data_IF_756607341725
#
_entry.id   IF_756607341725
#
_cell.length_a   1.000
_cell.length_b   1.000
_cell.length_c   1.000
_cell.angle_alpha   90.00
_cell.angle_beta   90.00
_cell.angle_gamma   90.00
#
_symmetry.space_group_name_H-M   'P 1'
#
loop_
_entity.id
_entity.type
_entity.pdbx_description
1 polymer ?
#
# COMPACT_ATOMS: atom_id res chain seq x y z
N UNK A 1 -5.80 25.89 46.48
CA UNK A 1 -6.58 25.58 45.28
C UNK A 1 -6.20 26.22 43.69
N UNK A 2 -5.23 27.44 43.35
CA UNK A 2 -4.69 27.56 42.10
C UNK A 2 -3.63 26.81 41.96
N UNK A 3 -2.85 25.99 43.30
CA UNK A 3 -2.17 25.39 42.84
C UNK A 3 -2.03 23.76 42.20
N UNK A 4 -3.49 23.52 42.57
CA UNK A 4 -3.51 22.16 42.10
C UNK A 4 -3.90 22.47 40.80
N UNK A 5 -5.20 23.14 40.39
CA UNK A 5 -5.30 23.59 39.00
C UNK A 5 -4.19 23.28 38.04
N UNK A 6 -2.97 24.48 38.46
CA UNK A 6 -1.85 24.45 37.42
C UNK A 6 -1.05 22.99 37.14
N UNK A 7 -1.23 22.01 38.70
CA UNK A 7 -0.62 21.03 38.66
C UNK A 7 -1.16 20.08 37.70
N UNK A 8 -2.67 20.17 37.94
CA UNK A 8 -3.35 18.99 36.48
C UNK A 8 -3.80 19.60 35.38
N UNK A 9 -3.34 20.86 34.76
CA UNK A 9 -3.45 21.04 33.57
C UNK A 9 -1.99 21.23 33.11
N UNK A 10 -0.75 20.85 33.67
CA UNK A 10 0.76 20.47 33.63
C UNK A 10 0.64 18.59 33.10
N UNK A 11 -0.31 18.13 34.06
CA UNK A 11 -0.02 16.88 33.69
C UNK A 11 -0.92 16.62 32.45
N UNK A 12 -1.91 17.32 32.19
CA UNK A 12 -2.92 17.17 30.98
C UNK A 12 -2.21 17.64 29.69
N UNK A 13 -1.14 18.49 29.95
CA UNK A 13 -0.38 18.75 28.58
C UNK A 13 0.71 17.87 28.22
N UNK A 14 1.33 17.26 29.18
CA UNK A 14 2.58 15.78 29.43
C UNK A 14 1.77 14.57 28.67
N UNK A 15 0.46 14.65 28.65
CA UNK A 15 0.06 13.06 27.50
C UNK A 15 -0.33 13.47 26.72
N UNK A 16 1.03 14.07 25.55
CA UNK A 16 0.34 13.79 24.40
C UNK A 16 0.37 12.53 24.19
N UNK A 17 -0.65 12.09 23.78
CA UNK A 17 -1.29 10.96 23.27
C UNK A 17 -0.30 10.84 21.69
N UNK A 18 1.05 10.12 21.71
CA UNK A 18 1.49 9.71 20.58
C UNK A 18 0.35 9.00 19.61
N UNK A 19 0.09 9.98 18.71
CA UNK A 19 -0.94 9.96 18.02
C UNK A 19 -0.35 8.85 16.48
N UNK A 20 -0.52 8.09 16.84
CA UNK A 20 0.14 6.11 16.43
C UNK A 20 -1.02 6.70 15.28
N UNK A 21 -0.67 6.08 13.97
CA UNK A 21 -1.15 6.67 12.85
C UNK A 21 -2.09 5.76 12.61
N UNK A 22 -3.82 5.65 13.06
CA UNK A 22 -4.85 4.86 13.05
C UNK A 22 -5.25 4.54 11.26
N UNK A 23 -5.53 3.39 11.38
CA UNK A 23 -6.27 2.73 10.00
C UNK A 23 -7.88 2.21 10.89
N UNK A 24 -8.62 2.50 10.72
CA UNK A 24 -10.01 2.78 11.49
C UNK A 24 -10.49 0.90 10.33
N UNK A 25 -9.73 0.56 9.41
CA UNK A 25 -9.94 -0.13 8.55
C UNK A 25 -9.21 -1.64 9.13
N UNK A 26 -7.74 -1.13 8.95
CA UNK A 26 -6.79 -2.33 9.35
C UNK A 26 -5.99 -2.00 11.13
N UNK A 27 -6.31 -1.24 12.12
CA UNK A 27 -5.42 -0.66 13.07
C UNK A 27 -4.80 -1.73 13.46
N UNK A 28 -4.38 -2.76 13.46
CA UNK A 28 -3.32 -3.38 13.84
C UNK A 28 -2.16 -3.67 12.52
N UNK A 29 -2.77 -3.17 11.32
CA UNK A 29 -1.56 -3.59 10.32
C UNK A 29 -0.47 -2.69 10.26
N UNK A 30 0.51 -3.08 10.09
CA UNK A 30 1.50 -2.64 10.09
C UNK A 30 2.74 -3.24 9.20
N UNK A 31 3.60 -2.71 8.53
CA UNK A 31 5.18 -3.19 8.02
C UNK A 31 5.70 -3.47 9.01
N UNK A 32 6.88 -4.31 8.99
CA UNK A 32 7.73 -5.09 9.67
C UNK A 32 9.34 -5.01 9.07
N UNK A 33 10.49 -4.22 9.19
CA UNK A 33 11.42 -4.17 8.68
C UNK A 33 12.62 -5.43 9.82
N UNK A 34 12.80 -6.36 9.41
CA UNK A 34 13.64 -7.24 10.58
C UNK A 34 15.23 -7.26 9.70
N UNK A 35 15.52 -7.29 10.78
CA UNK A 35 17.23 -7.43 10.66
C UNK A 35 17.93 -9.07 11.44
N UNK A 36 17.98 -9.78 10.23
CA UNK A 36 19.15 -10.54 11.30
C UNK A 36 20.43 -10.73 11.15
N UNK A 37 21.03 -10.37 12.22
CA UNK A 37 22.80 -11.02 11.70
C UNK A 37 23.09 -12.18 11.71
N UNK A 38 23.87 -12.70 11.01
CA UNK A 38 23.59 -14.21 10.34
C UNK A 38 25.17 -14.75 10.99
N UNK A 39 26.05 -13.59 10.47
CA UNK A 39 27.43 -14.10 11.04
C UNK A 39 28.31 -12.65 10.69
N UNK A 40 29.08 -12.79 12.03
CA UNK A 40 30.29 -11.60 11.93
C UNK A 40 31.87 -12.60 12.13
N UNK A 41 32.69 -12.14 11.36
CA UNK A 41 34.06 -12.53 11.52
C UNK A 41 34.76 -11.65 11.13
N UNK A 42 36.49 -11.49 11.69
CA UNK A 42 37.26 -10.57 11.52
C UNK A 42 37.65 -10.82 9.71
N UNK A 43 37.44 -9.60 9.20
CA UNK A 43 38.27 -9.45 7.54
C UNK A 43 39.29 -8.47 7.87
N UNK A 44 40.04 -8.77 6.57
CA UNK A 44 41.29 -8.24 6.38
C UNK A 44 41.08 -7.35 5.56
N UNK A 45 41.42 -6.39 5.22
CA UNK A 45 41.98 -4.84 4.40
C UNK A 45 42.93 -4.41 4.34
N UNK A 46 43.52 -4.31 3.12
CA UNK A 46 44.55 -3.14 3.42
C UNK A 46 44.40 -1.63 3.28
N UNK A 47 45.27 -1.14 4.61
CA UNK A 47 45.12 0.35 4.66
C UNK A 47 46.15 0.76 4.86
N UNK A 48 46.21 1.99 3.68
CA UNK A 48 47.15 2.97 3.79
C UNK A 48 47.56 4.00 4.64
N UNK A 49 48.93 4.04 5.36
CA UNK A 49 48.95 5.01 6.37
C UNK A 49 48.68 5.20 7.62
N UNK A 50 48.66 3.69 8.03
CA UNK A 50 48.07 3.62 10.37
C UNK A 50 49.85 2.87 10.66
N UNK A 51 51.10 3.97 11.00
CA UNK A 51 51.78 3.96 11.95
C UNK A 51 51.06 4.19 13.02
N UNK A 52 51.20 2.96 13.31
CA UNK A 52 51.45 2.62 14.86
C UNK A 52 52.68 2.47 15.30
N UNK A 53 53.44 2.82 15.44
CA UNK A 53 54.65 2.83 16.83
C UNK A 53 54.29 1.43 17.16
N UNK A 54 54.04 0.38 17.10
CA UNK A 54 54.51 -0.76 17.97
C UNK A 54 55.18 -1.90 17.04
N UNK A 55 56.36 -2.46 17.46
CA UNK A 55 57.45 -3.08 17.31
C UNK A 55 57.29 -4.38 16.83
N UNK A 56 57.66 -4.84 15.20
CA UNK A 56 57.41 -6.08 15.33
C UNK A 56 56.46 -7.04 14.36
N UNK A 57 55.88 -6.08 13.55
CA UNK A 57 55.00 -6.62 12.22
C UNK A 57 54.90 -5.58 11.73
N UNK A 58 55.45 -5.96 10.07
CA UNK A 58 55.08 -5.34 8.84
C UNK A 58 54.10 -5.85 8.17
N UNK A 59 52.58 -5.40 8.31
CA UNK A 59 51.54 -6.09 7.95
C UNK A 59 50.81 -4.37 7.93
N UNK A 60 50.52 -3.89 6.95
CA UNK A 60 49.40 -2.93 6.45
C UNK A 60 48.14 -3.57 6.44
N UNK A 61 47.59 -4.85 7.68
CA UNK A 61 46.53 -5.14 7.54
C UNK A 61 45.76 -4.55 8.52
N UNK A 62 44.59 -3.64 8.20
CA UNK A 62 43.73 -3.26 8.72
C UNK A 62 42.74 -4.50 9.34
N UNK A 63 42.31 -4.71 10.54
CA UNK A 63 41.08 -5.54 11.17
C UNK A 63 39.79 -5.16 10.99
N UNK A 64 39.30 -5.35 10.20
CA UNK A 64 37.61 -4.85 10.15
C UNK A 64 36.73 -5.98 10.50
N UNK A 65 35.38 -5.67 11.26
CA UNK A 65 34.52 -6.92 11.45
C UNK A 65 33.30 -6.67 10.11
N UNK A 66 33.71 -7.85 9.78
CA UNK A 66 32.68 -7.91 8.75
C UNK A 66 31.37 -8.48 9.02
N UNK A 67 30.37 -8.00 9.11
CA UNK A 67 28.75 -8.86 9.43
C UNK A 67 27.79 -9.08 8.13
N UNK A 68 27.42 -10.44 8.06
CA UNK A 68 26.31 -10.71 7.08
C UNK A 68 25.18 -10.54 7.72
N UNK A 69 24.44 -9.85 6.95
CA UNK A 69 22.82 -9.49 7.78
C UNK A 69 22.04 -9.74 6.35
N UNK A 70 20.74 -10.25 6.60
CA UNK A 70 19.80 -10.65 6.06
C UNK A 70 18.53 -9.23 6.82
N UNK A 71 17.93 -8.25 6.06
CA UNK A 71 16.94 -7.27 6.06
C UNK A 71 15.33 -8.34 5.02
N UNK A 72 14.30 -8.55 5.97
CA UNK A 72 13.14 -8.68 5.71
C UNK A 72 12.05 -7.76 5.70
N UNK A 73 11.57 -7.42 5.06
CA UNK A 73 10.14 -6.39 5.20
C UNK A 73 9.21 -7.26 4.71
N UNK A 74 8.11 -7.02 5.75
CA UNK A 74 7.00 -7.77 5.99
C UNK A 74 5.87 -6.89 6.26
N UNK A 75 4.71 -7.07 5.04
CA UNK A 75 3.68 -5.83 5.48
C UNK A 75 2.71 -7.03 5.41
N UNK A 76 2.32 -6.50 6.59
CA UNK A 76 1.52 -7.54 7.83
C UNK A 76 0.13 -7.17 7.29
N UNK A 77 -0.42 -5.97 6.91
CA UNK A 77 -1.41 -5.39 6.44
C UNK A 77 -2.59 -6.21 5.79
N UNK A 78 -3.79 -6.13 6.13
CA UNK A 78 -4.39 -7.37 5.72
C UNK A 78 -4.83 -6.86 4.09
N UNK A 79 -5.09 -5.72 3.88
CA UNK A 79 -5.53 -5.32 2.23
C UNK A 79 -4.91 -4.24 1.51
N UNK A 80 -3.95 -3.26 2.75
CA UNK A 80 -2.90 -2.26 2.25
C UNK A 80 -2.26 -3.20 1.52
N UNK A 81 -1.67 -2.06 0.16
CA UNK A 81 -0.79 -2.80 -0.72
C UNK A 81 0.55 -1.93 -1.13
N UNK A 82 1.69 -1.96 -1.72
CA UNK A 82 2.51 -1.97 -1.78
C UNK A 82 2.85 -1.46 -3.17
N UNK A 83 2.38 -0.45 -4.01
CA UNK A 83 2.84 -0.44 -5.13
C UNK A 83 3.75 0.08 -5.66
N UNK A 84 3.94 0.24 -7.13
CA UNK A 84 5.08 0.70 -8.20
C UNK A 84 4.79 2.62 -7.28
N UNK A 85 6.59 2.96 -7.30
CA UNK A 85 7.53 2.21 -7.34
C UNK A 85 8.03 1.15 -6.46
N UNK A 86 7.58 1.03 -5.38
CA UNK A 86 7.77 0.33 -4.84
C UNK A 86 8.34 0.55 -2.69
N UNK A 87 8.52 0.03 -2.16
CA UNK A 87 9.63 0.50 -1.29
C UNK A 87 10.64 0.91 -1.33
N UNK A 88 11.77 2.03 -0.99
CA UNK A 88 12.63 2.48 -0.77
C UNK A 88 13.18 2.85 0.89
N UNK A 89 13.78 1.42 1.16
CA UNK A 89 14.22 1.45 2.57
C UNK A 89 15.62 2.29 2.79
N UNK A 90 15.67 3.32 4.08
CA UNK A 90 16.67 3.94 4.10
C UNK A 90 17.17 3.86 5.84
N UNK A 91 17.85 4.15 6.23
CA UNK A 91 18.39 4.26 7.57
C UNK A 91 19.70 5.22 8.05
N UNK A 92 19.83 5.76 9.08
CA UNK A 92 20.97 6.33 9.17
C UNK A 92 22.41 5.31 10.69
N UNK A 93 23.40 5.16 9.95
CA UNK A 93 24.12 4.44 10.53
C UNK A 93 24.49 5.55 11.88
N UNK A 94 24.48 4.48 12.88
CA UNK A 94 25.36 5.62 14.48
C UNK A 94 26.95 5.60 14.17
N UNK A 95 26.90 4.92 13.07
CA UNK A 95 28.92 4.67 13.55
C UNK A 95 29.16 4.86 12.01
N UNK A 96 30.68 4.99 11.90
CA UNK A 96 30.69 4.70 10.40
C UNK A 96 30.84 3.68 9.71
N UNK A 97 30.06 3.10 9.24
CA UNK A 97 29.77 1.90 8.19
C UNK A 97 29.29 2.15 6.94
N UNK A 98 29.76 0.36 6.20
CA UNK A 98 29.98 0.79 4.87
C UNK A 98 29.42 -0.42 4.48
N UNK A 99 28.54 -0.61 3.13
CA UNK A 99 28.08 -1.96 2.56
C UNK A 99 28.75 -2.23 1.58
N UNK A 100 29.62 -3.53 1.52
CA UNK A 100 30.65 -4.36 0.97
C UNK A 100 30.10 -4.49 -0.20
N UNK A 101 28.43 -5.35 0.21
CA UNK A 101 28.15 -6.37 -0.79
C UNK A 101 26.84 -6.30 -0.77
N UNK A 102 25.81 -6.42 -1.90
CA UNK A 102 24.60 -6.85 -1.36
C UNK A 102 23.71 -7.78 -2.51
N UNK A 103 22.69 -8.09 -2.14
CA UNK A 103 22.10 -9.07 -2.95
C UNK A 103 20.32 -9.14 -2.46
N UNK A 104 20.07 -9.01 -3.90
CA UNK A 104 17.85 -9.54 -3.47
C UNK A 104 17.77 -7.53 -3.64
N UNK A 105 19.11 -6.34 -3.46
CA UNK A 105 18.57 -5.00 -3.63
C UNK A 105 19.78 -4.30 -4.08
N UNK A 106 19.72 -3.19 -4.53
CA UNK A 106 20.82 -2.26 -4.50
C UNK A 106 20.83 -0.86 -3.86
N UNK A 107 22.07 -0.07 -3.60
CA UNK A 107 21.75 1.67 -3.75
C UNK A 107 21.50 2.27 -4.39
N UNK A 108 20.78 3.39 -4.01
CA UNK A 108 20.42 4.04 -4.96
C UNK A 108 21.93 5.18 -5.47
N UNK A 109 22.51 5.31 -4.77
CA UNK A 109 24.16 6.07 -4.48
C UNK A 109 25.05 5.38 -3.81
N UNK A 110 26.36 5.12 -4.64
CA UNK A 110 27.66 4.41 -4.18
C UNK A 110 28.47 6.01 -2.26
N UNK A 111 27.39 6.97 -3.10
CA UNK A 111 28.73 8.05 -2.11
C UNK A 111 30.35 7.82 -2.04
N UNK A 112 31.03 8.60 -1.45
CA UNK A 112 32.17 8.70 -1.67
C UNK A 112 32.91 7.81 -0.40
N UNK A 113 33.80 7.03 -1.40
CA UNK A 113 34.06 5.61 -0.47
C UNK A 113 35.96 5.97 -0.96
N UNK A 114 36.54 6.94 -1.20
CA UNK A 114 37.80 7.52 -1.43
C UNK A 114 38.42 7.22 -0.48
N UNK A 115 38.06 6.69 1.05
CA UNK A 115 39.15 6.28 2.25
C UNK A 115 39.60 4.99 1.41
N UNK A 116 38.78 3.98 1.01
CA UNK A 116 38.95 2.36 0.58
C UNK A 116 39.47 2.57 -0.89
N UNK A 117 40.16 3.88 -1.77
CA UNK A 117 41.17 3.98 -2.56
C UNK A 117 42.20 2.49 -3.44
N UNK A 118 42.61 2.73 -1.74
CA UNK A 118 43.93 1.19 -1.80
C UNK A 118 43.24 0.17 -1.70
N UNK A 119 42.26 -0.16 -1.44
CA UNK A 119 41.56 -1.67 -1.20
C UNK A 119 41.38 -2.25 -3.23
N UNK A 120 41.66 -3.55 -3.16
CA UNK A 120 41.20 -4.71 -4.33
C UNK A 120 39.96 -4.21 -4.47
N UNK A 121 38.79 -4.15 -3.76
CA UNK A 121 37.58 -3.62 -3.92
C UNK A 121 36.86 -2.98 -3.24
N UNK A 122 36.67 -2.33 -4.30
CA UNK A 122 35.59 -0.72 -3.40
C UNK A 122 34.23 -0.94 -2.91
N UNK A 123 33.47 -0.56 -1.68
CA UNK A 123 32.64 -0.93 -0.86
C UNK A 123 31.38 -0.85 -2.04
N UNK A 124 30.40 -0.89 -1.58
CA UNK A 124 29.27 -0.89 -2.59
C UNK A 124 28.58 0.15 -1.96
N UNK A 125 28.70 0.82 -1.14
CA UNK A 125 27.76 2.18 -0.51
C UNK A 125 28.66 2.60 0.97
N UNK A 126 29.05 3.51 0.54
CA UNK A 126 30.05 4.65 1.86
C UNK A 126 28.57 5.67 2.34
N UNK A 127 27.80 5.51 2.18
CA UNK A 127 26.30 6.82 2.61
C UNK A 127 26.35 6.59 4.41
N UNK A 128 26.30 7.82 4.66
CA UNK A 128 26.05 7.24 6.02
C UNK A 128 24.67 6.93 5.75
N UNK A 129 23.41 7.68 5.15
CA UNK A 129 22.35 7.39 5.16
C UNK A 129 21.89 6.59 3.59
N UNK A 130 22.04 5.43 3.46
CA UNK A 130 21.68 5.13 2.35
C UNK A 130 20.60 4.80 1.84
N UNK A 131 19.85 4.60 0.70
CA UNK A 131 18.72 4.65 0.33
C UNK A 131 18.92 2.92 -0.67
N UNK A 132 17.96 1.97 -0.28
CA UNK A 132 17.94 0.80 -0.55
C UNK A 132 16.65 0.70 -1.48
N UNK A 133 17.11 0.37 -2.54
CA UNK A 133 15.63 -0.46 -3.27
C UNK A 133 15.44 -1.96 -3.59
N UNK A 134 14.74 -2.51 -4.06
CA UNK A 134 14.23 -4.05 -4.71
C UNK A 134 14.99 -4.31 -5.92
N UNK A 135 15.33 -4.93 -6.59
CA UNK A 135 16.07 -5.54 -7.91
C UNK A 135 14.60 -5.27 -8.71
N UNK A 136 14.29 -4.89 -9.15
CA UNK A 136 13.68 -5.25 -10.67
C UNK A 136 13.26 -6.76 -11.07
N UNK A 137 12.16 -7.26 -11.71
CA UNK A 137 12.15 -8.58 -12.54
C UNK A 137 13.22 -9.19 -13.48
N UNK A 138 13.74 -9.74 -13.47
CA UNK A 138 14.77 -10.13 -14.45
C UNK A 138 16.06 -9.85 -14.05
N UNK A 139 16.58 -9.39 -13.08
CA UNK A 139 17.75 -9.41 -12.36
C UNK A 139 18.48 -10.71 -12.24
N UNK A 140 20.19 -10.06 -12.71
CA UNK A 140 21.01 -11.64 -12.96
C UNK A 140 20.66 -12.74 -11.68
N UNK A 141 20.65 -13.76 -11.87
CA UNK A 141 20.66 -15.24 -10.98
C UNK A 141 21.02 -14.82 -9.68
N UNK A 142 22.68 -14.35 -9.60
CA UNK A 142 24.08 -14.31 -9.34
C UNK A 142 23.31 -13.01 -8.14
N UNK A 143 22.50 -12.16 -8.46
CA UNK A 143 22.17 -11.30 -7.43
C UNK A 143 20.81 -11.47 -6.96
N UNK A 144 20.17 -12.45 -7.02
CA UNK A 144 18.91 -13.05 -6.47
C UNK A 144 18.81 -13.75 -5.55
N UNK A 145 17.62 -12.89 -4.55
CA UNK A 145 17.95 -13.76 -3.50
C UNK A 145 16.03 -14.14 -3.26
N UNK A 146 16.12 -15.16 -1.99
CA UNK A 146 14.43 -15.37 -1.84
C UNK A 146 14.00 -14.03 -1.69
N UNK A 147 12.66 -14.32 -2.09
CA UNK A 147 11.49 -13.18 -1.71
C UNK A 147 12.20 -12.03 -2.48
N UNK A 148 13.47 -11.87 -3.49
CA UNK A 148 13.56 -10.17 -3.94
C UNK A 148 13.16 -9.95 -5.33
N UNK A 149 13.38 -8.83 -5.79
CA UNK A 149 13.04 -8.84 -7.52
C UNK A 149 11.89 -8.44 -8.08
N UNK A 150 11.12 -7.72 -7.15
CA UNK A 150 9.26 -6.95 -7.92
C UNK A 150 9.32 -5.92 -7.69
N UNK A 151 11.04 -5.34 -7.48
CA UNK A 151 10.99 -3.96 -7.73
C UNK A 151 10.46 -3.20 -6.43
N UNK A 152 10.32 -3.75 -5.40
CA UNK A 152 9.63 -3.16 -4.15
C UNK A 152 8.48 -2.87 -4.31
N UNK A 153 7.45 -4.04 -5.10
CA UNK A 153 6.05 -4.21 -4.55
C UNK A 153 5.78 -5.09 -3.68
N UNK A 154 5.13 -5.09 -2.76
CA UNK A 154 4.26 -5.88 -1.89
C UNK A 154 2.87 -6.13 -1.84
N UNK A 155 2.50 -7.41 -1.77
CA UNK A 155 0.83 -7.40 -1.85
C UNK A 155 0.40 -7.56 -0.54
N UNK A 156 -0.44 -6.95 -0.20
CA UNK A 156 -1.14 -7.51 1.12
C UNK A 156 -1.26 -8.64 1.65
N UNK A 157 -1.27 -9.14 2.86
CA UNK A 157 -1.23 -10.12 3.53
C UNK A 157 -2.07 -11.15 3.67
N UNK A 158 -3.31 -10.76 2.81
CA UNK A 158 -4.61 -11.37 2.73
C UNK A 158 -4.50 -11.72 1.68
N UNK A 159 -3.95 -10.99 0.66
CA UNK A 159 -4.52 -11.31 -0.86
C UNK A 159 -3.19 -12.29 -1.06
N UNK A 160 -1.74 -12.09 -0.80
CA UNK A 160 -0.95 -13.42 -1.16
C UNK A 160 0.36 -13.07 0.55
N UNK A 161 0.32 -14.90 0.30
CA UNK A 161 0.95 -14.75 1.77
C UNK A 161 2.48 -14.91 1.35
N UNK A 162 2.64 -15.07 0.17
CA UNK A 162 4.24 -15.02 -0.18
C UNK A 162 4.84 -13.65 -0.73
N UNK A 163 3.93 -13.11 -1.37
CA UNK A 163 4.36 -11.82 -2.58
C UNK A 163 4.29 -10.49 -1.09
N UNK A 164 4.02 -10.81 0.11
CA UNK A 164 3.84 -9.66 1.23
C UNK A 164 5.05 -9.79 1.74
N UNK A 165 5.82 -10.26 1.40
CA UNK A 165 7.54 -9.97 2.17
C UNK A 165 8.75 -10.17 1.00
N UNK A 166 9.73 -9.03 0.85
CA UNK A 166 10.96 -8.62 0.40
C UNK A 166 11.89 -8.65 1.31
N UNK A 167 12.80 -9.44 0.85
CA UNK A 167 14.09 -10.03 1.85
C UNK A 167 15.77 -9.93 0.35
N UNK A 168 16.81 -9.18 0.96
CA UNK A 168 17.57 -8.62 0.87
C UNK A 168 19.20 -9.12 1.79
N UNK A 169 20.15 -9.64 1.11
CA UNK A 169 21.49 -9.77 2.04
C UNK A 169 22.54 -8.80 1.73
N UNK A 170 22.78 -8.29 3.30
CA UNK A 170 23.90 -7.28 2.91
C UNK A 170 25.69 -7.97 3.54
N UNK A 171 26.39 -7.18 3.04
CA UNK A 171 28.14 -7.64 3.82
C UNK A 171 28.77 -6.37 4.46
N UNK A 172 28.21 -6.06 5.42
CA UNK A 172 28.43 -4.12 6.51
C UNK A 172 29.93 -4.84 6.98
N UNK A 173 30.64 -3.44 7.14
CA UNK A 173 31.66 -3.33 7.70
C UNK A 173 32.02 -2.22 8.02
N UNK A 174 32.82 -1.76 9.09
CA UNK A 174 32.84 -0.40 9.59
C UNK A 174 34.38 0.38 8.91
N UNK A 175 34.71 1.78 8.79
CA UNK A 175 35.75 2.45 8.05
C UNK A 175 36.58 2.33 9.13
N UNK A 176 37.97 2.43 8.43
CA UNK A 176 39.78 1.73 8.79
C UNK A 176 39.67 2.35 10.39
N UNK A 177 39.14 3.49 10.25
CA UNK A 177 39.39 4.60 11.32
C UNK A 177 38.19 4.62 12.72
N UNK A 178 37.41 3.72 12.61
CA UNK A 178 35.96 3.32 13.81
C UNK A 178 36.20 1.69 13.32
N UNK A 179 37.16 0.45 14.06
CA UNK A 179 36.39 -0.46 14.27
C UNK A 179 36.12 -1.60 15.08
N UNK A 180 35.18 -0.41 15.85
CA UNK A 180 33.56 -1.09 16.57
C UNK A 180 33.05 -2.19 15.93
N UNK A 181 32.25 -2.90 17.02
CA UNK A 181 31.04 -3.57 16.86
C UNK A 181 29.99 -3.04 16.26
N UNK A 182 29.57 -3.83 15.35
CA UNK A 182 28.20 -3.90 14.87
C UNK A 182 26.98 -2.92 15.55
N UNK A 183 27.08 -2.08 15.34
CA UNK A 183 25.65 -1.22 16.33
C UNK A 183 25.04 -1.11 15.03
N UNK A 184 23.59 -1.44 15.54
CA UNK A 184 21.90 -1.40 14.69
C UNK A 184 21.75 -0.13 14.57
N UNK A 185 21.34 0.29 13.09
CA UNK A 185 21.19 1.62 12.79
C UNK A 185 19.72 2.33 13.29
N UNK A 186 19.53 3.48 13.07
CA UNK A 186 18.52 4.31 13.39
C UNK A 186 17.82 4.79 12.60
N UNK A 187 16.20 5.68 12.69
CA UNK A 187 16.09 6.83 11.36
C UNK A 187 15.50 5.83 10.39
N UNK A 188 14.63 4.89 10.88
CA UNK A 188 13.87 4.07 9.14
C UNK A 188 12.90 4.43 8.96
N UNK A 189 13.01 4.78 7.23
CA UNK A 189 12.67 4.97 6.57
C UNK A 189 11.73 4.08 5.50
N UNK A 190 10.67 3.97 5.15
CA UNK A 190 10.34 2.60 4.17
C UNK A 190 10.41 3.46 2.45
N UNK A 191 9.99 4.58 2.52
CA UNK A 191 9.87 6.00 1.31
C UNK A 191 8.65 5.17 0.80
N UNK A 192 7.46 5.06 1.64
CA UNK A 192 6.19 5.17 1.00
C UNK A 192 5.10 5.69 1.91
N UNK A 193 4.64 6.36 1.26
CA UNK A 193 3.64 7.58 1.64
C UNK A 193 2.76 7.36 2.99
N UNK A 194 2.70 8.13 4.28
CA UNK A 194 2.14 7.82 5.06
C UNK A 194 2.90 6.57 6.36
N UNK A 195 3.82 6.06 5.77
CA UNK A 195 4.61 5.68 6.92
C UNK A 195 5.19 6.21 7.96
N UNK A 196 5.47 5.63 8.89
CA UNK A 196 6.32 6.71 10.04
C UNK A 196 6.88 5.26 10.54
N UNK A 197 8.31 4.65 11.02
CA UNK A 197 8.83 4.05 11.51
C UNK A 197 9.17 3.72 13.12
N UNK A 198 9.45 3.12 13.92
CA UNK A 198 9.99 3.25 15.24
C UNK A 198 11.60 2.80 15.22
N UNK A 199 11.82 3.15 16.13
CA UNK A 199 13.84 2.42 16.30
C UNK A 199 13.21 0.76 16.20
N UNK A 200 14.86 0.53 16.34
CA UNK A 200 14.73 -1.09 15.96
C UNK A 200 14.44 -1.32 17.36
N UNK A 201 13.91 -2.54 17.63
CA UNK A 201 14.14 -3.50 18.98
C UNK A 201 14.68 -4.74 19.15
N UNK A 202 15.27 -4.86 20.13
CA UNK A 202 15.94 -6.19 19.71
C UNK A 202 14.21 -7.72 20.12
N UNK A 203 14.47 -8.92 19.26
CA UNK A 203 13.60 -9.87 19.78
C UNK A 203 14.08 -10.92 19.64
N UNK A 204 13.41 -11.94 19.93
CA UNK A 204 14.10 -13.56 19.91
C UNK A 204 14.63 -13.52 18.65
N UNK A 205 16.26 -14.57 18.43
CA UNK A 205 16.76 -14.55 17.38
C UNK A 205 15.71 -15.26 15.93
N UNK A 206 15.86 -15.38 15.09
CA UNK A 206 15.14 -15.75 13.83
C UNK A 206 15.89 -17.25 13.63
N UNK A 207 14.87 -18.30 13.62
CA UNK A 207 14.96 -19.70 13.12
C UNK A 207 14.86 -19.77 11.54
N UNK A 208 16.05 -20.30 10.98
CA UNK A 208 15.77 -20.65 9.70
C UNK A 208 16.30 -22.42 9.68
N UNK A 209 15.51 -22.64 8.67
CA UNK A 209 14.95 -24.36 8.50
C UNK A 209 15.54 -24.43 6.86
N UNK A 210 16.77 -25.07 6.68
CA UNK A 210 17.65 -25.63 5.41
C UNK A 210 17.32 -26.70 5.17
N UNK A 211 17.79 -27.49 4.23
CA UNK A 211 18.29 -28.74 3.06
C UNK A 211 16.64 -29.50 3.62
N UNK A 212 15.19 -28.75 3.46
CA UNK A 212 13.89 -29.28 3.52
C UNK A 212 14.01 -29.45 5.03
N UNK A 213 14.35 -28.52 6.07
CA UNK A 213 13.84 -28.82 7.22
C UNK A 213 15.01 -29.96 7.88
N UNK A 214 16.02 -30.56 7.48
CA UNK A 214 16.73 -31.21 8.12
C UNK A 214 17.93 -30.63 9.06
N UNK A 215 18.60 -29.51 8.49
CA UNK A 215 18.95 -28.19 9.12
C UNK A 215 18.25 -27.29 9.69
N UNK A 216 18.80 -26.92 10.85
CA UNK A 216 18.29 -25.85 12.38
C UNK A 216 19.12 -25.03 12.22
N UNK A 217 18.97 -23.71 11.42
CA UNK A 217 19.87 -22.63 12.10
C UNK A 217 18.99 -21.10 13.28
N UNK A 218 20.09 -20.54 13.36
CA UNK A 218 19.49 -19.33 13.60
C UNK A 218 20.21 -17.82 13.98
N UNK A 219 19.97 -17.15 13.75
CA UNK A 219 20.74 -15.47 13.59
C UNK A 219 21.48 -15.31 14.92
N UNK A 220 22.97 -15.16 14.91
CA UNK A 220 23.27 -14.28 16.35
C UNK A 220 22.52 -13.45 17.06
N UNK A 221 22.12 -12.32 16.34
CA UNK A 221 20.60 -11.51 17.26
C UNK A 221 19.69 -10.91 15.82
N UNK A 222 18.53 -10.58 16.36
CA UNK A 222 17.25 -10.21 15.53
C UNK A 222 16.84 -8.85 15.98
N UNK A 223 16.22 -7.77 15.48
CA UNK A 223 15.96 -6.70 15.53
C UNK A 223 15.14 -6.46 14.72
N UNK A 224 14.01 -5.62 15.38
CA UNK A 224 12.37 -5.26 14.41
C UNK A 224 12.68 -4.01 14.28
N UNK A 225 11.90 -3.04 13.43
CA UNK A 225 11.29 -1.65 13.15
C UNK A 225 9.95 -2.00 12.71
N UNK A 226 8.94 -1.52 13.53
CA UNK A 226 7.65 -1.21 13.15
C UNK A 226 7.56 -0.36 12.73
N UNK A 227 6.79 -0.03 10.87
CA UNK A 227 6.12 0.85 10.48
C UNK A 227 4.84 0.70 10.36
N UNK A 228 4.10 2.22 11.27
CA UNK A 228 2.13 2.17 11.13
C UNK A 228 2.45 3.28 10.02
N UNK A 229 1.01 3.12 9.35
CA UNK A 229 0.89 3.39 8.48
C UNK A 229 -0.48 4.69 9.10
N UNK A 230 -0.06 5.54 8.66
CA UNK A 230 -1.25 7.11 9.00
C UNK A 230 -1.53 7.71 7.60
N UNK A 231 -3.24 7.81 7.32
CA UNK A 231 -4.07 8.08 6.26
C UNK A 231 -3.67 10.00 6.59
N UNK A 232 -3.36 10.53 7.70
CA UNK A 232 -3.05 11.88 7.76
C UNK A 232 -2.01 12.52 7.18
N UNK A 233 -0.77 10.92 6.81
CA UNK A 233 0.36 11.73 6.57
C UNK A 233 0.81 11.16 5.00
N UNK A 234 -0.50 10.21 4.70
CA UNK A 234 -0.80 9.98 3.05
C UNK A 234 -1.06 10.96 2.03
N UNK A 235 -0.54 10.78 0.59
CA UNK A 235 -1.55 11.75 -0.11
C UNK A 235 -2.54 11.97 0.19
N UNK A 236 -2.65 13.33 0.04
CA UNK A 236 -4.46 13.92 0.30
C UNK A 236 -5.22 13.78 -0.77
N UNK A 237 -5.25 13.38 -2.18
CA UNK A 237 -5.49 13.16 -3.23
C UNK A 237 -5.92 12.43 -3.55
N UNK A 238 -7.45 11.93 -3.22
CA UNK A 238 -8.06 10.95 -3.87
C UNK A 238 -7.27 10.06 -5.01
N UNK A 239 -7.08 8.60 -4.96
CA UNK A 239 -6.16 7.22 -6.26
C UNK A 239 -7.78 7.04 -6.65
N UNK A 240 -9.10 7.11 -6.85
CA UNK A 240 -10.11 6.60 -6.98
C UNK A 240 -11.57 6.66 -6.56
N UNK A 241 -12.43 6.85 -7.63
CA UNK A 241 -13.64 7.33 -7.57
C UNK A 241 -14.75 6.01 -7.93
N UNK A 242 -16.00 6.12 -6.93
CA UNK A 242 -16.75 5.03 -7.82
C UNK A 242 -18.03 5.45 -8.23
N UNK A 243 -18.62 5.18 -9.42
CA UNK A 243 -20.01 5.43 -9.88
C UNK A 243 -20.61 3.95 -9.93
N UNK A 244 -21.99 4.67 -9.64
CA UNK A 244 -23.17 3.59 -9.23
C UNK A 244 -24.02 3.64 -10.77
N UNK A 245 -24.70 2.24 -11.02
CA UNK A 245 -25.43 1.90 -11.73
C UNK A 245 -26.55 0.95 -12.01
N UNK A 246 -28.00 0.79 -12.22
CA UNK A 246 -28.53 -0.14 -12.54
C UNK A 246 -29.45 -0.54 -13.22
N UNK A 247 -29.88 -1.23 -13.59
CA UNK A 247 -30.49 -1.99 -15.35
C UNK A 247 -31.59 -1.43 -15.48
N UNK A 248 -32.00 -0.13 -15.14
CA UNK A 248 -33.54 0.03 -15.57
C UNK A 248 -32.69 1.65 -16.50
N UNK A 249 -31.19 2.17 -16.43
CA UNK A 249 -30.88 3.07 -16.52
C UNK A 249 -30.50 2.33 -18.47
N UNK A 250 -30.81 3.17 -19.25
CA UNK A 250 -31.28 2.12 -20.73
C UNK A 250 -29.34 2.83 -21.04
N UNK A 251 -29.25 4.21 -20.52
CA UNK A 251 -27.89 4.58 -20.98
C UNK A 251 -27.22 4.42 -20.20
N UNK A 252 -25.73 3.37 -20.07
CA UNK A 252 -24.71 3.00 -18.52
C UNK A 252 -24.62 4.58 -19.23
N UNK A 253 -24.18 5.36 -18.46
CA UNK A 253 -23.85 7.08 -18.69
C UNK A 253 -22.52 6.65 -18.38
N UNK A 254 -21.27 7.02 -19.06
CA UNK A 254 -19.88 6.95 -18.51
C UNK A 254 -19.70 7.83 -17.06
N UNK A 255 -20.12 7.65 -15.86
CA UNK A 255 -19.66 8.18 -14.88
C UNK A 255 -19.45 10.28 -15.16
N UNK A 256 -20.88 10.98 -15.32
CA UNK A 256 -20.61 12.16 -14.77
C UNK A 256 -20.24 12.65 -13.73
N UNK A 257 -20.65 12.18 -12.69
CA UNK A 257 -20.30 12.18 -11.43
C UNK A 257 -18.82 11.79 -10.77
N UNK A 258 -18.15 10.90 -11.34
CA UNK A 258 -17.29 10.12 -10.67
C UNK A 258 -15.69 10.94 -10.71
N UNK A 259 -15.70 11.77 -9.42
CA UNK A 259 -14.27 12.52 -9.99
C UNK A 259 -13.49 12.58 -7.97
N UNK A 260 -12.62 13.20 -8.30
CA UNK A 260 -11.56 12.65 -7.10
C UNK A 260 -11.62 13.74 -6.39
N UNK A 261 -12.21 15.38 -6.99
CA UNK A 261 -12.10 16.56 -6.35
C UNK A 261 -10.30 16.72 -6.30
N UNK A 262 -10.27 18.29 -6.96
CA UNK A 262 -8.60 18.64 -6.71
C UNK A 262 -9.25 19.88 -5.57
N UNK A 263 -8.14 19.77 -4.71
CA UNK A 263 -7.90 20.92 -3.80
C UNK A 263 -6.70 21.75 -3.66
N UNK A 264 -5.54 21.18 -4.12
CA UNK A 264 -3.96 21.44 -4.21
C UNK A 264 -4.10 21.88 -6.05
N UNK A 265 -2.66 22.34 -5.47
CA UNK A 265 -1.50 23.05 -6.94
C UNK A 265 -1.33 21.94 -7.88
N UNK A 266 -1.78 20.56 -7.56
CA UNK A 266 -1.11 19.63 -8.58
C UNK A 266 -2.33 18.99 -9.21
N UNK A 267 -3.13 19.47 -9.29
CA UNK A 267 -4.63 19.16 -10.44
C UNK A 267 -4.41 20.06 -11.83
N UNK A 268 -4.44 18.88 -12.70
CA UNK A 268 -4.60 19.49 -14.24
C UNK A 268 -5.48 19.94 -14.46
N UNK A 269 -5.69 21.21 -15.11
CA UNK A 269 -6.77 22.02 -15.54
C UNK A 269 -7.46 21.21 -17.07
N UNK A 270 -8.53 20.94 -17.35
CA UNK A 270 -8.76 20.70 -18.23
C UNK A 270 -8.33 21.29 -19.80
N UNK A 271 -7.97 20.85 -20.85
CA UNK A 271 -7.28 21.30 -21.88
C UNK A 271 -5.87 21.65 -21.73
N UNK A 272 -5.27 21.51 -20.47
CA UNK A 272 -3.84 21.93 -20.36
C UNK A 272 -3.02 20.87 -20.62
N UNK A 273 -1.79 21.31 -21.12
CA UNK A 273 -1.18 19.41 -21.32
C UNK A 273 -0.03 19.74 -20.18
N UNK A 274 0.08 18.52 -19.19
CA UNK A 274 0.44 18.22 -17.94
C UNK A 274 2.14 18.73 -18.09
N UNK A 275 2.28 19.76 -17.23
CA UNK A 275 3.96 20.43 -17.47
C UNK A 275 5.50 19.34 -17.55
N UNK A 276 4.69 18.30 -17.15
CA UNK A 276 5.77 16.40 -17.54
C UNK A 276 6.13 16.50 -18.96
N UNK A 277 5.28 16.87 -19.62
CA UNK A 277 5.50 16.41 -21.16
C UNK A 277 6.24 17.55 -21.83
N UNK A 278 6.09 19.14 -21.23
CA UNK A 278 7.33 20.34 -21.62
C UNK A 278 8.44 20.19 -21.20
N UNK A 279 8.71 19.52 -20.04
CA UNK A 279 9.93 19.41 -19.53
C UNK A 279 10.94 18.35 -20.07
N UNK A 280 12.36 19.01 -20.49
CA UNK A 280 13.20 17.74 -20.67
C UNK A 280 13.71 17.20 -19.75
N UNK A 281 14.00 16.06 -20.14
CA UNK A 281 13.67 14.99 -19.33
C UNK A 281 15.40 15.01 -18.23
N UNK A 282 15.35 15.47 -17.05
CA UNK A 282 16.61 15.69 -16.00
C UNK A 282 16.81 13.88 -15.44
N UNK A 283 17.79 13.10 -15.87
CA UNK A 283 17.55 12.05 -15.44
C UNK A 283 17.55 11.84 -14.30
N UNK A 284 18.01 12.61 -12.88
CA UNK A 284 18.47 12.73 -11.64
C UNK A 284 17.37 13.29 -11.22
N UNK A 285 16.06 13.79 -11.73
CA UNK A 285 15.14 14.27 -11.11
C UNK A 285 13.99 12.90 -10.65
N UNK A 286 13.65 12.30 -10.10
CA UNK A 286 12.70 11.46 -9.72
C UNK A 286 10.85 12.54 -9.76
N UNK A 287 10.53 12.53 -10.47
CA UNK A 287 9.20 13.52 -11.01
C UNK A 287 8.46 12.60 -10.46
N UNK A 288 7.16 12.94 -9.35
CA UNK A 288 5.94 12.31 -8.97
C UNK A 288 5.66 12.44 -10.12
N UNK A 289 4.69 11.65 -10.28
CA UNK A 289 3.66 10.77 -11.63
C UNK A 289 2.53 12.24 -11.55
N UNK A 290 2.29 13.43 -12.60
CA UNK A 290 1.18 14.77 -12.54
C UNK A 290 0.09 14.06 -13.11
N UNK A 291 -0.13 13.09 -13.10
CA UNK A 291 -1.48 12.64 -13.38
C UNK A 291 -1.89 12.19 -12.04
N UNK A 292 -2.82 13.50 -11.64
CA UNK A 292 -3.63 13.69 -10.77
C UNK A 292 -4.61 13.91 -11.01
N UNK A 293 -5.80 13.55 -10.13
CA UNK A 293 -6.97 14.17 -10.06
C UNK A 293 -7.05 15.41 -10.90
N UNK A 294 -7.97 15.26 -12.19
CA UNK A 294 -8.86 16.63 -12.18
C UNK A 294 -10.10 16.50 -11.69
N UNK A 295 -10.86 17.49 -11.97
CA UNK A 295 -12.37 17.40 -11.47
C UNK A 295 -13.21 17.03 -12.26
N UNK A 296 -12.66 15.99 -13.00
CA UNK A 296 -13.73 15.27 -13.95
C UNK A 296 -12.85 14.05 -14.40
N UNK A 297 -12.14 13.01 -13.29
CA UNK A 297 -11.45 12.32 -13.75
C UNK A 297 -10.54 12.19 -12.46
N UNK A 298 -10.50 10.74 -11.81
CA UNK A 298 -9.44 9.97 -11.09
C UNK A 298 -8.81 9.20 -12.01
N UNK A 299 -7.46 8.51 -11.57
CA UNK A 299 -6.54 8.08 -11.88
C UNK A 299 -7.23 6.06 -11.77
N UNK A 300 -8.19 5.91 -10.75
CA UNK A 300 -8.79 4.79 -10.94
C UNK A 300 -10.15 4.85 -11.15
N UNK A 301 -10.98 4.20 -11.43
CA UNK A 301 -12.31 4.06 -11.70
C UNK A 301 -12.86 3.10 -11.58
N UNK A 302 -13.73 3.26 -10.28
CA UNK A 302 -14.80 1.44 -10.16
C UNK A 302 -15.76 1.84 -10.28
N UNK A 303 -16.10 1.18 -11.17
CA UNK A 303 -17.99 0.80 -11.51
C UNK A 303 -18.71 -0.20 -11.15
N UNK A 304 -19.86 0.12 -10.32
CA UNK A 304 -20.62 -0.81 -9.61
C UNK A 304 -22.31 -0.60 -10.27
N UNK A 305 -22.65 -1.59 -11.16
CA UNK A 305 -23.35 -1.89 -12.01
C UNK A 305 -24.51 -3.04 -11.18
N UNK A 306 -25.55 -2.89 -10.73
CA UNK A 306 -26.87 -3.95 -10.49
C UNK A 306 -26.96 -4.36 -11.91
N UNK A 307 -26.55 -5.95 -12.18
CA UNK A 307 -27.42 -6.09 -13.34
C UNK A 307 -28.29 -6.62 -13.77
N UNK A 308 -29.10 -7.57 -12.61
CA UNK A 308 -30.32 -8.41 -12.81
C UNK A 308 -30.58 -8.32 -10.75
N UNK A 309 -32.04 -8.55 -11.05
CA UNK A 309 -32.57 -9.08 -9.96
C UNK A 309 -33.26 -10.15 -9.83
N UNK A 310 -32.50 -11.57 -9.58
CA UNK A 310 -33.19 -12.66 -9.46
C UNK A 310 -34.27 -12.39 -7.84
N UNK A 311 -35.53 -13.56 -7.67
CA UNK A 311 -35.89 -13.79 -6.96
C UNK A 311 -35.32 -14.37 -5.82
N UNK A 312 -34.03 -14.97 -5.56
CA UNK A 312 -33.54 -15.65 -4.22
C UNK A 312 -32.17 -14.38 -4.60
N UNK A 313 -31.82 -14.33 -5.52
CA UNK A 313 -30.13 -13.81 -5.53
C UNK A 313 -30.52 -12.31 -6.53
N UNK A 314 -29.71 -11.65 -6.42
CA UNK A 314 -29.27 -10.56 -7.40
C UNK A 314 -28.08 -10.47 -8.08
N UNK A 315 -27.83 -10.02 -9.55
CA UNK A 315 -26.06 -9.80 -9.85
C UNK A 315 -25.45 -8.83 -10.21
N UNK A 316 -24.66 -8.62 -9.13
CA UNK A 316 -23.89 -7.31 -9.90
C UNK A 316 -22.32 -7.24 -10.44
N UNK A 317 -22.22 -6.39 -11.35
CA UNK A 317 -20.95 -6.15 -13.01
C UNK A 317 -20.07 -5.08 -11.84
N UNK A 318 -19.09 -5.53 -11.23
CA UNK A 318 -17.73 -4.47 -10.96
C UNK A 318 -16.93 -4.44 -12.24
N UNK A 319 -16.50 -3.22 -12.50
CA UNK A 319 -15.64 -2.76 -13.43
C UNK A 319 -14.24 -1.98 -12.95
N UNK A 320 -13.30 -2.08 -12.38
CA UNK A 320 -12.22 -1.37 -12.39
C UNK A 320 -11.60 -0.90 -14.00
N UNK A 321 -11.23 0.49 -14.20
CA UNK A 321 -10.80 0.81 -14.78
C UNK A 321 -9.40 2.05 -14.67
N UNK A 322 -8.00 1.83 -15.35
CA UNK A 322 -6.81 2.80 -15.04
C UNK A 322 -7.11 3.75 -16.23
N UNK A 323 -7.58 4.60 -15.74
CA UNK A 323 -7.07 5.93 -16.52
C UNK A 323 -5.84 7.06 -16.09
N UNK A 324 -5.00 6.11 -15.60
CA UNK A 324 -4.18 6.87 -15.01
C UNK A 324 -3.09 6.71 -16.52
N UNK A 325 -2.50 7.34 -17.43
CA UNK A 325 -1.38 7.33 -18.25
C UNK A 325 -0.06 7.30 -18.15
N UNK A 326 -0.05 7.43 -16.67
CA UNK A 326 1.54 7.29 -16.19
C UNK A 326 2.15 6.32 -15.58
N UNK A 327 0.91 5.83 -15.02
CA UNK A 327 1.21 4.41 -13.85
C UNK A 327 0.40 3.12 -14.77
N UNK A 328 0.90 2.01 -14.53
CA UNK A 328 0.80 1.29 -14.48
C UNK A 328 0.83 0.49 -13.12
N UNK A 329 -0.76 -0.82 -12.62
CA UNK A 329 -1.01 -1.20 -11.52
C UNK A 329 -0.91 -2.69 -11.84
N UNK A 330 0.30 -3.12 -10.67
CA UNK A 330 0.26 -4.69 -10.94
C UNK A 330 -0.40 -5.17 -9.59
N UNK A 331 -0.92 -6.74 -9.34
CA UNK A 331 -1.31 -7.41 -7.92
C UNK A 331 -2.31 -6.46 -7.31
N UNK A 332 -3.10 -5.97 -8.55
CA UNK A 332 -3.69 -4.56 -7.41
C UNK A 332 -5.22 -5.29 -6.45
N UNK A 333 -5.58 -4.78 -5.65
CA UNK A 333 -7.17 -5.29 -5.16
C UNK A 333 -7.96 -4.02 -4.65
N UNK A 334 -8.92 -4.81 -4.31
CA UNK A 334 -10.63 -3.99 -4.19
C UNK A 334 -11.01 -4.71 -3.07
N UNK A 335 -11.10 -3.84 -2.16
CA UNK A 335 -12.09 -3.98 -0.84
C UNK A 335 -13.44 -3.30 -1.08
N UNK A 336 -14.30 -4.07 -0.72
CA UNK A 336 -15.03 -3.38 -0.75
C UNK A 336 -16.45 -4.07 0.48
N UNK A 337 -17.52 -3.41 1.23
CA UNK A 337 -18.25 -3.01 1.94
C UNK A 337 -19.56 -3.02 1.81
N UNK A 338 -20.16 -4.30 1.84
CA UNK A 338 -21.72 -4.51 1.41
C UNK A 338 -22.18 -5.63 1.95
N UNK A 339 -23.94 -5.45 2.87
CA UNK A 339 -24.18 -6.18 3.36
C UNK A 339 -24.61 -7.47 3.07
N UNK A 340 -24.96 -7.43 1.81
CA UNK A 340 -24.88 -9.29 0.80
C UNK A 340 -23.53 -9.38 0.60
N UNK A 341 -21.97 -9.40 0.87
CA UNK A 341 -21.18 -10.02 1.20
C UNK A 341 -20.71 -11.24 1.88
N UNK A 342 -21.94 -11.03 3.16
CA UNK A 342 -21.94 -12.33 3.84
C UNK A 342 -22.19 -13.58 2.91
N UNK A 343 -23.24 -13.40 1.96
CA UNK A 343 -23.39 -14.35 1.40
C UNK A 343 -23.09 -14.48 -0.01
N UNK A 344 -21.81 -14.38 -0.27
CA UNK A 344 -21.59 -14.17 -2.09
C UNK A 344 -21.72 -16.04 -2.89
N UNK A 345 -22.72 -15.99 -3.39
CA UNK A 345 -23.02 -17.74 -4.14
C UNK A 345 -21.64 -17.57 -4.89
N UNK A 346 -21.36 -16.94 -6.26
CA UNK A 346 -20.44 -17.34 -6.83
C UNK A 346 -19.86 -15.79 -7.33
N UNK A 347 -17.96 -15.72 -7.72
CA UNK A 347 -17.90 -14.89 -8.29
C UNK A 347 -17.25 -15.14 -9.87
N UNK A 348 -17.23 -14.58 -10.69
CA UNK A 348 -16.95 -15.24 -12.36
C UNK A 348 -15.43 -14.94 -12.56
N UNK A 349 -14.65 -13.80 -12.90
CA UNK A 349 -13.63 -13.55 -13.25
C UNK A 349 -12.18 -13.08 -12.11
N UNK A 350 -12.50 -12.74 -10.94
CA UNK A 350 -11.77 -12.35 -10.28
C UNK A 350 -11.58 -13.85 -8.70
N UNK A 351 -10.65 -13.74 -7.96
CA UNK A 351 -10.25 -14.37 -6.82
C UNK A 351 -11.08 -13.30 -5.80
N UNK A 352 -11.74 -13.96 -4.89
CA UNK A 352 -12.33 -13.46 -3.52
C UNK A 352 -12.30 -14.53 -2.40
N UNK A 353 -11.97 -13.02 -1.10
CA UNK A 353 -11.83 -13.65 -0.03
C UNK A 353 -12.84 -12.80 0.74
N UNK A 354 -13.73 -13.86 1.61
CA UNK A 354 -14.55 -12.71 2.79
C UNK A 354 -13.11 -12.16 3.94
N UNK A 355 -13.54 -10.95 4.25
CA UNK A 355 -12.81 -10.26 5.11
C UNK A 355 -13.13 -10.01 6.55
N UNK A 356 -12.76 -10.53 7.58
CA UNK A 356 -12.97 -10.64 9.21
C UNK A 356 -12.80 -9.09 9.23
N UNK A 357 -14.16 -8.20 9.30
CA UNK A 357 -13.92 -6.77 9.76
C UNK A 357 -14.03 -6.59 11.17
N UNK A 358 -13.06 -5.77 11.53
CA UNK A 358 -12.55 -4.71 12.87
C UNK A 358 -13.81 -5.40 13.94
N UNK A 359 -15.30 -5.36 13.84
CA UNK A 359 -16.14 -4.79 14.20
C UNK A 359 -16.80 -6.51 13.89
N UNK A 360 -16.92 -7.54 15.19
CA UNK A 360 -16.56 -8.77 15.12
C UNK A 360 -18.12 -9.45 14.47
N UNK A 361 -19.29 -8.04 14.52
CA UNK A 361 -20.31 -8.43 14.14
C UNK A 361 -21.29 -8.45 12.87
N UNK A 362 -20.08 -8.04 11.78
CA UNK A 362 -21.09 -7.71 10.19
C UNK A 362 -20.04 -8.38 9.30
N UNK A 363 -20.28 -9.77 8.74
CA UNK A 363 -19.37 -10.04 7.39
C UNK A 363 -19.78 -9.22 6.08
N UNK A 364 -19.38 -8.38 6.08
CA UNK A 364 -19.83 -7.61 4.96
C UNK A 364 -18.98 -7.02 4.18
N UNK A 365 -17.09 -7.59 4.77
CA UNK A 365 -16.52 -6.54 3.94
C UNK A 365 -15.99 -8.00 3.06
N UNK A 366 -15.22 -7.54 1.62
CA UNK A 366 -15.01 -8.57 0.90
C UNK A 366 -13.58 -8.43 0.19
N UNK A 367 -12.45 -8.96 -0.12
CA UNK A 367 -11.86 -8.64 -0.77
C UNK A 367 -11.76 -9.19 -2.33
N UNK A 368 -11.38 -8.57 -2.93
CA UNK A 368 -11.32 -8.82 -5.06
C UNK A 368 -10.10 -8.84 -5.35
N UNK A 369 -9.45 -9.34 -6.38
CA UNK A 369 -8.41 -9.49 -7.11
C UNK A 369 -8.17 -9.93 -8.34
N UNK A 370 -7.63 -10.03 -9.27
CA UNK A 370 -7.56 -10.44 -10.51
C UNK A 370 -7.14 -12.09 -10.59
N UNK A 371 -7.58 -12.50 -11.39
CA UNK A 371 -6.88 -13.47 -11.33
C UNK A 371 -5.17 -13.31 -12.49
N UNK A 372 -4.76 -14.03 -12.44
CA UNK A 372 -2.96 -13.96 -13.18
C UNK A 372 -3.07 -12.81 -14.64
N UNK A 373 -4.08 -13.32 -15.24
CA UNK A 373 -4.07 -12.36 -16.94
C UNK A 373 -4.50 -11.12 -16.47
N UNK A 374 -5.63 -10.66 -15.44
CA UNK A 374 -6.67 -9.60 -15.11
C UNK A 374 -5.26 -8.75 -14.16
N UNK A 375 -4.61 -9.42 -13.42
CA UNK A 375 -3.92 -8.20 -12.78
C UNK A 375 -2.49 -7.62 -13.82
N UNK A 376 -2.25 -8.48 -14.99
CA UNK A 376 -1.73 -7.54 -15.65
C UNK A 376 -2.46 -7.16 -17.09
N UNK A 377 -4.22 -7.18 -16.67
CA UNK A 377 -4.83 -5.78 -17.68
C UNK A 377 -4.87 -4.40 -17.06
N UNK A 378 -4.64 -4.15 -16.08
CA UNK A 378 -4.52 -3.24 -14.88
C UNK A 378 -3.15 -2.61 -15.52
N UNK A 379 -2.36 -3.40 -15.24
CA UNK A 379 -0.86 -2.71 -15.53
C UNK A 379 -0.75 -1.69 -17.29
N UNK A 380 -1.88 -1.87 -17.86
CA UNK A 380 -1.89 -0.88 -19.23
C UNK A 380 -2.78 0.22 -18.61
N UNK A 381 -2.53 1.34 -19.22
CA UNK A 381 -3.14 2.45 -18.75
C UNK A 381 -4.32 2.98 -20.01
N UNK A 382 -5.45 3.51 -20.09
CA UNK A 382 -6.52 4.29 -20.48
C UNK A 382 -7.42 3.12 -21.00
N UNK A 383 -7.97 2.82 -22.15
CA UNK A 383 -9.01 2.19 -22.46
C UNK A 383 -8.56 0.67 -22.34
N UNK A 384 -7.41 -0.06 -22.83
CA UNK A 384 -6.82 -1.28 -22.37
C UNK A 384 -7.18 -1.91 -21.38
N UNK A 385 -6.64 -0.98 -20.28
CA UNK A 385 -6.66 -1.09 -18.49
C UNK A 385 -8.05 -1.46 -18.15
N UNK A 386 -9.27 -2.42 -18.66
CA UNK A 386 -10.31 -2.50 -17.96
C UNK A 386 -10.65 -4.09 -17.49
N UNK A 387 -10.46 -4.53 -16.29
CA UNK A 387 -10.85 -5.29 -15.68
C UNK A 387 -12.29 -5.43 -15.31
N UNK A 388 -13.25 -6.51 -15.58
CA UNK A 388 -14.22 -6.97 -15.19
C UNK A 388 -14.55 -7.96 -14.29
N UNK A 389 -16.03 -8.26 -13.11
CA UNK A 389 -16.28 -9.12 -12.93
C UNK A 389 -17.46 -9.33 -12.49
N UNK A 390 -18.47 -10.73 -12.70
CA UNK A 390 -19.81 -10.51 -11.95
C UNK A 390 -19.71 -11.45 -10.81
N UNK A 391 -20.76 -10.83 -9.99
CA UNK A 391 -20.65 -11.28 -8.70
C UNK A 391 -22.33 -11.37 -8.65
N UNK A 392 -22.71 -13.19 -7.59
CA UNK A 392 -23.46 -13.21 -7.53
C UNK A 392 -23.86 -13.67 -5.92
N UNK A 393 -25.10 -13.13 -5.31
CA UNK A 393 -25.00 -12.22 -4.41
C UNK A 393 -26.31 -12.89 -4.02
N UNK A 394 -26.62 -13.76 -2.69
CA UNK A 394 -27.89 -14.31 -1.91
C UNK A 394 -28.62 -12.92 -1.42
N UNK A 395 -29.86 -12.89 -1.56
CA UNK A 395 -30.60 -12.25 -0.74
C UNK A 395 -31.00 -12.56 0.83
N UNK A 396 -30.80 -11.75 1.34
CA UNK A 396 -31.10 -11.74 2.68
C UNK A 396 -32.84 -11.55 2.99
N UNK A 397 -33.80 -12.25 2.68
CA UNK A 397 -35.09 -11.64 2.44
C UNK A 397 -35.86 -11.00 3.79
N UNK A 398 -35.16 -10.90 5.05
CA UNK A 398 -35.50 -10.10 5.92
C UNK A 398 -35.05 -8.85 5.89
N UNK A 399 -33.98 -8.76 5.30
CA UNK A 399 -32.67 -7.38 5.90
C UNK A 399 -32.51 -6.19 4.57
N UNK A 400 -32.54 -7.35 3.22
CA UNK A 400 -32.58 -6.63 2.48
C UNK A 400 -33.52 -5.90 1.21
N UNK A 401 -33.62 -4.66 1.36
CA UNK A 401 -34.43 -4.16 0.49
C UNK A 401 -34.03 -3.31 -0.55
N UNK A 402 -34.12 -3.00 -1.83
CA UNK A 402 -33.13 -2.24 -3.36
C UNK A 402 -34.26 -0.75 -2.44
N UNK A 403 -35.20 -0.95 -1.72
CA UNK A 403 -36.05 0.20 -1.61
C UNK A 403 -35.15 1.30 -0.73
N UNK A 404 -34.71 0.49 0.04
CA UNK A 404 -33.51 0.89 1.29
C UNK A 404 -32.02 1.19 0.79
N UNK A 405 -31.80 1.51 -0.46
CA UNK A 405 -30.26 1.78 -0.93
C UNK A 405 -29.36 0.53 -0.81
N UNK A 406 -29.64 -0.45 -0.74
CA UNK A 406 -29.17 -1.46 -0.33
C UNK A 406 -28.03 -2.05 -1.33
N UNK A 407 -28.72 -1.88 -2.30
CA UNK A 407 -27.73 -2.12 -3.65
C UNK A 407 -26.77 -1.82 -4.01
N UNK A 408 -25.98 -0.93 -3.03
CA UNK A 408 -24.74 -0.31 -3.65
C UNK A 408 -23.62 -0.38 -2.55
N UNK A 409 -22.72 -0.46 -2.80
CA UNK A 409 -21.51 -0.78 -1.75
C UNK A 409 -21.62 0.48 -0.62
N UNK A 410 -21.02 0.41 0.80
CA UNK A 410 -20.89 1.86 1.34
C UNK A 410 -19.89 2.40 1.59
N UNK A 411 -18.83 1.51 1.42
CA UNK A 411 -17.42 1.86 0.66
C UNK A 411 -16.69 1.16 0.00
N UNK A 412 -15.72 1.44 -0.94
CA UNK A 412 -14.89 0.56 -1.80
C UNK A 412 -13.28 1.22 -1.67
N UNK A 413 -12.55 0.59 -1.34
CA UNK A 413 -11.18 1.02 -1.36
C UNK A 413 -10.20 0.20 -2.76
N UNK A 414 -9.31 0.46 -3.16
CA UNK A 414 -8.90 0.13 -4.13
C UNK A 414 -7.35 0.45 -3.66
N UNK A 415 -6.60 -0.80 -3.23
CA UNK A 415 -4.63 -0.76 -3.05
C UNK A 415 -4.93 -0.51 -1.73
N UNK A 416 -5.95 -0.27 -1.08
CA UNK A 416 -5.65 -0.13 0.80
C UNK A 416 -6.58 1.65 1.04
N UNK A 417 -6.10 2.37 -0.30
CA UNK A 417 -7.02 3.67 -0.41
C UNK A 417 -8.39 3.60 -1.05
N UNK A 418 -9.08 4.63 0.34
CA UNK A 418 -10.98 4.91 0.11
C UNK A 418 -10.93 5.31 -0.95
N UNK A 419 -11.67 5.11 -2.29
CA UNK A 419 -12.42 5.96 -3.13
C UNK A 419 -13.82 6.52 -2.87
N UNK A 420 -13.79 7.89 -3.49
CA UNK A 420 -14.78 8.94 -3.69
C UNK A 420 -15.54 8.07 -3.54
N UNK A 421 -16.90 8.13 -3.14
CA UNK A 421 -18.06 7.32 -3.39
C UNK A 421 -18.68 8.60 -3.97
N UNK A 422 -19.91 8.45 -4.48
CA UNK A 422 -20.93 9.72 -5.09
C UNK A 422 -21.42 10.33 -4.22
N UNK A 423 -22.26 11.50 -4.40
CA UNK A 423 -23.15 11.86 -3.05
C UNK A 423 -24.82 11.28 -2.96
N UNK A 424 -25.06 10.35 -2.15
CA UNK A 424 -26.40 9.87 -1.55
C UNK A 424 -27.26 10.45 -3.07
N UNK A 425 -27.86 11.65 -2.91
CA UNK A 425 -28.86 12.45 -3.98
C UNK A 425 -28.49 11.49 -5.23
N UNK A 426 -26.92 11.64 -5.69
CA UNK A 426 -26.85 10.86 -7.07
C UNK A 426 -26.69 9.50 -7.00
N UNK A 427 -27.49 8.85 -6.17
CA UNK A 427 -27.65 7.16 -6.03
C UNK A 427 -28.32 6.76 -7.31
N UNK A 428 -28.31 5.78 -8.14
CA UNK A 428 -29.23 5.87 -8.95
C UNK A 428 -30.76 5.14 -8.20
N UNK A 429 -31.88 5.57 -8.61
CA UNK A 429 -33.66 5.54 -8.30
C UNK A 429 -33.46 3.90 -8.79
N UNK A 430 -34.12 3.38 -7.77
CA UNK A 430 -34.46 1.94 -7.97
C UNK A 430 -36.06 1.90 -8.36
N UNK A 431 -36.74 1.17 -9.55
CA UNK A 431 -38.18 1.07 -9.29
C UNK A 431 -39.52 0.97 -8.60
N UNK A 432 -39.01 0.42 -8.03
CA UNK A 432 -40.14 0.02 -6.24
C UNK A 432 -39.98 1.25 -5.85
N UNK A 433 -39.25 2.42 -5.69
CA UNK A 433 -39.78 3.91 -5.04
C UNK A 433 -39.95 4.56 -5.78
N UNK A 434 -41.28 4.46 -7.07
CA UNK A 434 -42.29 5.10 -7.98
C UNK A 434 -43.79 5.11 -6.40
N UNK A 435 -43.43 6.21 -6.08
CA UNK A 435 -44.60 6.74 -5.02
C UNK A 435 -46.02 6.42 -5.41
N UNK A 436 -46.73 5.05 -5.17
CA UNK A 436 -48.15 5.36 -5.49
C UNK A 436 -48.86 6.40 -4.77
N UNK A 437 -48.64 7.34 -5.06
CA UNK A 437 -49.31 8.27 -4.30
C UNK A 437 -50.13 9.42 -5.87
N UNK A 438 -49.96 9.00 -7.14
CA UNK A 438 -50.79 9.70 -7.66
C UNK A 438 -51.79 9.25 -8.19
N UNK A 439 -52.43 8.18 -7.60
CA UNK A 439 -54.06 7.46 -7.89
C UNK A 439 -54.83 7.84 -7.29
N UNK A 440 -55.13 8.15 -5.97
CA UNK A 440 -55.93 8.37 -5.10
C UNK A 440 -55.98 10.24 -5.37
N UNK A 441 -55.73 11.14 -5.62
CA UNK A 441 -55.86 12.18 -5.59
C UNK A 441 -56.63 13.09 -6.63
N UNK A 442 -56.89 12.12 -7.66
CA UNK A 442 -57.31 12.09 -9.39
C UNK A 442 -58.99 11.63 -9.10
N UNK A 443 -58.88 10.40 -8.42
CA UNK A 443 -60.54 9.57 -8.58
C UNK A 443 -61.41 10.66 -7.01
N UNK A 444 -60.34 10.90 -6.20
CA UNK A 444 -61.59 12.01 -4.89
C UNK A 444 -62.08 13.05 -5.78
N UNK A 445 -61.18 14.01 -6.76
CA UNK A 445 -61.53 15.16 -7.36
C UNK A 445 -62.93 15.03 -8.72
N UNK A 446 -62.39 13.54 -8.83
CA UNK A 446 -63.11 13.36 -10.12
C UNK A 446 -64.64 12.84 -9.48
N UNK A 447 -64.93 12.65 -8.33
CA UNK A 447 -65.91 12.25 -7.34
C UNK A 447 -66.47 13.15 -6.65
N UNK A 448 -65.50 14.23 -6.00
CA UNK A 448 -65.81 15.74 -6.06
C UNK A 448 -66.49 16.46 -7.37
N UNK A 449 -66.42 16.32 -8.39
CA UNK A 449 -66.96 17.36 -9.37
C UNK A 449 -68.09 16.47 -10.29
N UNK A 450 -68.35 15.28 -9.76
CA UNK A 450 -69.53 14.76 -10.09
C UNK A 450 -70.87 14.65 -9.35
N UNK A 451 -70.53 15.29 -7.97
CA UNK A 451 -71.15 15.63 -6.83
C UNK A 451 -71.60 16.83 -6.98
N UNK A 452 -70.60 18.15 -7.67
CA UNK A 452 -71.14 19.33 -7.75
C UNK A 452 -72.15 19.58 -8.91
N UNK A 453 -72.37 18.63 -9.61
CA UNK A 453 -73.13 18.79 -11.15
C UNK A 453 -74.67 17.62 -10.48
N UNK A 454 -74.26 17.42 -9.86
CA UNK A 454 -76.08 16.91 -8.92
C UNK A 454 -77.07 17.89 -8.19
N UNK A 455 -76.36 19.27 -7.71
CA UNK A 455 -77.18 20.05 -6.90
C UNK A 455 -77.40 21.31 -7.70
#
# INVERSE_FOLDING_TARGET
>A
MLKLLFAITTILFTISPSTHGFDPLDPCGEMIIKWDLLHSSPGHHTCPNLQLEIEEVNSNVCFSILSQVLVKIENKQEYRHVEKPGWKLSWHWVNKTVIWDMRGAETTEQGNCSAFASSETLPHCCLRRPTIVDLLPGAPFNMQVSNCCRGGVLTSMSQDRINHVSAFHMTIGNFPDDPGEFTMPCDFDIGVPGYTCSNATSVDPSKYSTDKGRRKTQALATWEAECVYSQTKSSQSPKCCVSLSAFYYQNIVPCPTCSCGCSSSNCVKPGVVPSLLEQKHDPHVEVSPVVQCTNHMCPIHIHWHVKVNYKKYWRVKITATNLNTMRNYSDWNLVVLHPNLNNVTQVFSFNYKPMTPLHKSINDTGMFWGLKFYNDVLLQAGELGNVQTEILLGKDIGNFTFKNGWAFPRRILFNGDECVMPSPDDYPRLPNSASSSSGVSSFVSFVFCFLLLLV
#
